data_IF_419010513345
#
_entry.id   IF_419010513345
#
_cell.length_a   1.000
_cell.length_b   1.000
_cell.length_c   1.000
_cell.angle_alpha   90.00
_cell.angle_beta   90.00
_cell.angle_gamma   90.00
#
_symmetry.space_group_name_H-M   'P 1'
#
loop_
_entity.id
_entity.type
_entity.pdbx_description
1 polymer ?
#
# COMPACT_ATOMS: atom_id res chain seq x y z
N UNK A 1 -25.19 -4.11 -44.47
CA UNK A 1 -26.27 -3.07 -45.34
C UNK A 1 -27.75 -3.51 -45.40
N UNK A 2 -28.31 -2.75 -44.27
CA UNK A 2 -30.08 -3.43 -43.55
C UNK A 2 -30.96 -2.06 -44.21
N UNK A 3 -31.45 -1.86 -45.23
CA UNK A 3 -32.13 -0.20 -45.51
C UNK A 3 -33.73 -0.61 -44.63
N UNK A 4 -34.26 -0.23 -43.85
CA UNK A 4 -35.32 -0.45 -43.28
C UNK A 4 -36.24 0.55 -44.16
N UNK A 5 -37.27 -0.42 -44.00
CA UNK A 5 -38.89 0.14 -44.95
C UNK A 5 -39.26 1.08 -44.44
N UNK A 6 -39.87 2.26 -45.25
CA UNK A 6 -40.47 3.46 -45.32
C UNK A 6 -41.86 3.20 -44.82
N UNK A 7 -42.40 3.55 -43.43
CA UNK A 7 -43.67 3.61 -43.07
C UNK A 7 -44.62 4.48 -43.33
N UNK A 8 -45.23 3.91 -44.62
CA UNK A 8 -46.60 4.88 -45.30
C UNK A 8 -47.15 3.91 -45.66
N UNK A 9 -48.44 3.36 -44.72
CA UNK A 9 -49.66 3.09 -45.15
C UNK A 9 -50.58 2.96 -43.67
N UNK A 10 -51.55 3.21 -43.45
CA UNK A 10 -52.83 3.38 -42.65
C UNK A 10 -52.48 4.70 -41.97
N UNK A 11 -53.58 5.71 -42.47
CA UNK A 11 -54.25 6.81 -41.83
C UNK A 11 -55.75 6.96 -42.64
N UNK A 12 -56.66 6.59 -42.75
CA UNK A 12 -57.81 7.31 -43.54
C UNK A 12 -58.70 8.17 -42.45
N UNK A 13 -57.84 9.57 -42.59
CA UNK A 13 -58.04 10.73 -41.65
C UNK A 13 -58.67 11.61 -43.08
N UNK A 14 -60.13 11.72 -43.03
CA UNK A 14 -60.93 12.94 -43.69
C UNK A 14 -59.85 13.96 -44.61
N UNK A 15 -60.38 14.40 -45.78
CA UNK A 15 -59.26 15.45 -46.19
C UNK A 15 -59.79 16.49 -45.78
N UNK A 16 -58.66 17.16 -45.20
CA UNK A 16 -58.99 18.58 -44.34
C UNK A 16 -59.66 19.81 -45.43
N UNK A 17 -60.62 20.39 -44.60
CA UNK A 17 -61.42 21.06 -45.41
C UNK A 17 -60.85 22.43 -46.50
N UNK A 18 -60.81 23.20 -47.32
CA UNK A 18 -60.00 24.49 -47.57
C UNK A 18 -60.06 25.62 -46.39
N UNK A 19 -58.68 26.09 -46.79
CA UNK A 19 -58.38 26.98 -45.35
C UNK A 19 -59.62 28.36 -45.89
N UNK A 20 -60.38 28.94 -44.84
CA UNK A 20 -61.13 30.03 -45.05
C UNK A 20 -62.61 29.24 -45.00
N UNK A 21 -63.02 28.37 -45.39
CA UNK A 21 -64.41 27.63 -45.47
C UNK A 21 -65.42 27.57 -43.83
N UNK A 22 -66.16 27.32 -43.93
CA UNK A 22 -66.94 27.39 -42.57
C UNK A 22 -67.30 25.54 -42.21
N UNK A 23 -66.63 25.62 -41.10
CA UNK A 23 -67.49 24.17 -40.02
C UNK A 23 -67.71 23.44 -39.37
N UNK A 24 -68.87 22.78 -38.66
CA UNK A 24 -68.85 22.73 -37.55
C UNK A 24 -68.11 21.95 -37.07
N UNK A 25 -67.64 22.33 -35.28
CA UNK A 25 -66.79 21.66 -34.54
C UNK A 25 -67.51 20.32 -33.59
N UNK A 26 -66.33 18.74 -34.32
CA UNK A 26 -67.13 18.00 -34.01
C UNK A 26 -67.25 17.16 -32.11
N UNK A 27 -67.09 18.51 -31.66
CA UNK A 27 -67.04 18.36 -30.33
C UNK A 27 -68.13 19.51 -29.21
N UNK A 28 -68.07 20.98 -29.79
CA UNK A 28 -69.14 21.11 -29.60
C UNK A 28 -70.04 22.07 -30.44
N UNK A 29 -70.40 21.40 -32.02
CA UNK A 29 -71.07 21.71 -32.78
C UNK A 29 -71.21 22.93 -33.18
N UNK A 30 -70.72 24.10 -32.84
CA UNK A 30 -70.38 25.69 -33.30
C UNK A 30 -69.77 25.57 -34.75
N UNK A 31 -70.53 26.47 -35.46
CA UNK A 31 -69.91 26.31 -36.56
C UNK A 31 -68.64 28.02 -36.66
N UNK A 32 -67.20 26.88 -37.14
CA UNK A 32 -65.88 27.97 -36.99
C UNK A 32 -65.61 27.63 -38.60
N UNK A 33 -64.66 28.82 -38.31
CA UNK A 33 -63.76 28.76 -39.79
C UNK A 33 -62.67 28.24 -39.69
N UNK A 34 -62.66 27.12 -40.81
CA UNK A 34 -61.15 26.30 -41.08
C UNK A 34 -60.03 27.51 -41.41
N UNK A 35 -58.62 26.77 -40.68
CA UNK A 35 -58.29 27.30 -40.41
C UNK A 35 -56.68 26.39 -41.22
N UNK A 36 -55.46 26.85 -40.93
CA UNK A 36 -54.12 26.12 -41.35
C UNK A 36 -53.95 25.34 -40.30
N UNK A 37 -54.28 25.57 -39.36
CA UNK A 37 -53.74 24.66 -37.98
C UNK A 37 -55.56 24.60 -37.43
N UNK A 38 -56.45 24.29 -37.83
CA UNK A 38 -57.96 23.02 -37.62
C UNK A 38 -57.30 21.67 -37.79
N UNK A 39 -56.90 21.08 -37.03
CA UNK A 39 -56.77 19.74 -36.37
C UNK A 39 -58.09 18.57 -36.44
N UNK A 40 -58.31 17.46 -37.09
CA UNK A 40 -59.19 16.53 -37.06
C UNK A 40 -59.41 16.13 -35.12
N UNK A 41 -60.93 15.70 -35.57
CA UNK A 41 -61.18 15.08 -33.97
C UNK A 41 -60.46 13.70 -34.00
N UNK A 42 -60.28 13.27 -32.70
CA UNK A 42 -59.93 11.94 -32.28
C UNK A 42 -60.33 11.77 -31.34
N UNK A 43 -61.45 10.64 -30.76
CA UNK A 43 -61.50 10.14 -32.41
C UNK A 43 -62.54 10.19 -33.09
N UNK A 44 -62.55 10.27 -34.50
CA UNK A 44 -63.12 10.70 -35.86
C UNK A 44 -64.64 10.32 -35.66
N UNK A 45 -65.33 10.86 -36.72
CA UNK A 45 -64.70 11.84 -37.70
C UNK A 45 -65.10 13.34 -37.01
N UNK A 46 -64.66 14.46 -38.53
CA UNK A 46 -65.10 15.73 -38.22
C UNK A 46 -63.92 16.83 -37.76
N UNK A 47 -63.98 17.69 -37.26
CA UNK A 47 -62.59 19.15 -37.33
C UNK A 47 -63.54 20.00 -35.57
N UNK A 48 -61.91 19.71 -35.40
CA UNK A 48 -62.16 20.68 -33.91
C UNK A 48 -62.09 22.48 -33.73
N UNK A 49 -62.83 23.53 -33.36
CA UNK A 49 -62.60 24.38 -33.75
C UNK A 49 -61.73 24.77 -32.06
N UNK A 50 -60.72 25.58 -32.44
CA UNK A 50 -59.42 26.59 -31.63
C UNK A 50 -59.58 25.91 -30.21
N UNK A 51 -60.87 26.46 -29.14
CA UNK A 51 -60.82 26.06 -27.87
C UNK A 51 -61.08 24.65 -27.60
N UNK A 52 -61.76 24.23 -28.77
CA UNK A 52 -61.83 22.75 -28.41
C UNK A 52 -60.83 22.01 -28.70
N UNK A 53 -59.70 22.12 -29.37
CA UNK A 53 -58.16 21.49 -29.88
C UNK A 53 -57.62 22.28 -28.49
N UNK A 54 -57.31 22.93 -28.31
CA UNK A 54 -57.11 23.28 -27.08
C UNK A 54 -57.43 22.97 -25.75
N UNK A 55 -58.54 22.61 -25.32
CA UNK A 55 -59.08 21.64 -23.74
C UNK A 55 -58.71 20.26 -24.47
N UNK A 56 -58.53 19.67 -25.38
CA UNK A 56 -58.22 18.19 -25.43
C UNK A 56 -56.88 18.00 -25.69
N UNK A 57 -55.98 19.34 -25.13
CA UNK A 57 -54.36 18.76 -25.30
C UNK A 57 -53.66 19.43 -26.47
N UNK A 58 -54.12 19.46 -27.70
CA UNK A 58 -53.93 19.95 -28.56
C UNK A 58 -53.95 21.25 -29.30
N UNK A 59 -52.94 22.11 -28.73
CA UNK A 59 -52.91 23.29 -29.38
C UNK A 59 -51.43 23.61 -30.24
N UNK A 60 -52.26 23.73 -31.21
CA UNK A 60 -51.72 24.28 -32.62
C UNK A 60 -50.56 25.41 -32.65
N UNK A 61 -50.79 26.09 -31.14
CA UNK A 61 -50.17 27.77 -31.53
C UNK A 61 -48.47 27.03 -30.08
N UNK A 62 -48.79 25.93 -29.32
CA UNK A 62 -47.65 25.60 -28.78
C UNK A 62 -46.26 25.17 -29.19
N UNK A 63 -45.36 26.00 -29.43
CA UNK A 63 -44.02 26.23 -30.03
C UNK A 63 -43.83 24.70 -29.74
N UNK A 64 -43.09 24.07 -30.80
CA UNK A 64 -42.34 22.69 -30.19
C UNK A 64 -41.39 23.13 -29.24
N UNK A 65 -41.15 22.15 -28.50
CA UNK A 65 -39.91 22.29 -27.53
C UNK A 65 -39.01 22.03 -27.97
N UNK A 66 -37.87 22.72 -28.20
CA UNK A 66 -36.84 22.77 -28.78
C UNK A 66 -36.14 21.58 -28.34
N UNK A 67 -35.97 20.43 -29.00
CA UNK A 67 -35.26 19.04 -27.96
C UNK A 67 -33.86 20.18 -27.89
N UNK A 68 -33.83 19.59 -26.63
CA UNK A 68 -32.09 20.14 -25.98
C UNK A 68 -31.60 19.48 -27.14
N UNK A 69 -30.41 20.37 -27.98
CA UNK A 69 -29.70 19.65 -28.64
C UNK A 69 -28.40 19.06 -27.81
N UNK A 70 -28.67 17.44 -27.64
CA UNK A 70 -27.45 16.66 -26.79
C UNK A 70 -26.63 17.33 -28.17
N UNK A 71 -25.44 17.95 -27.12
CA UNK A 71 -24.41 18.19 -27.27
C UNK A 71 -23.90 17.35 -28.37
N UNK A 72 -23.57 17.10 -29.51
CA UNK A 72 -22.35 16.25 -29.21
C UNK A 72 -21.46 16.12 -28.93
N UNK A 73 -20.98 14.30 -28.57
CA UNK A 73 -20.02 14.86 -27.61
C UNK A 73 -18.74 15.35 -28.31
N UNK A 74 -18.80 16.56 -28.95
CA UNK A 74 -17.53 17.14 -29.00
C UNK A 74 -16.75 17.59 -27.39
N UNK A 75 -15.75 16.82 -28.09
CA UNK A 75 -15.12 16.83 -26.80
C UNK A 75 -15.56 16.73 -25.42
N UNK A 76 -16.17 15.16 -25.10
CA UNK A 76 -15.57 15.12 -23.59
C UNK A 76 -14.24 15.50 -23.30
N UNK A 77 -13.79 16.82 -23.21
CA UNK A 77 -12.37 17.26 -22.43
C UNK A 77 -12.71 15.94 -21.40
N UNK A 78 -11.86 14.75 -21.89
CA UNK A 78 -10.85 13.66 -20.66
C UNK A 78 -10.38 14.97 -20.16
N UNK A 79 -11.13 15.38 -18.74
CA UNK A 79 -10.78 15.85 -17.60
C UNK A 79 -9.95 14.94 -17.02
N UNK A 80 -9.13 14.65 -17.59
CA UNK A 80 -8.26 14.07 -17.08
C UNK A 80 -8.04 14.54 -15.95
N UNK A 81 -8.79 13.88 -14.15
CA UNK A 81 -8.41 14.43 -13.38
C UNK A 81 -7.31 14.03 -12.61
N UNK A 82 -6.14 13.84 -13.47
CA UNK A 82 -4.89 13.36 -13.12
C UNK A 82 -4.09 14.69 -13.32
N UNK A 83 -3.80 15.45 -12.11
CA UNK A 83 -2.04 15.82 -12.14
C UNK A 83 -1.40 14.41 -12.36
N UNK A 84 -0.90 14.55 -13.25
CA UNK A 84 0.65 13.78 -13.63
C UNK A 84 1.35 15.00 -12.84
N UNK A 85 2.09 15.14 -11.86
CA UNK A 85 3.24 15.58 -11.86
C UNK A 85 4.00 15.53 -12.65
N UNK A 86 3.71 16.49 -13.41
CA UNK A 86 4.58 16.75 -14.84
C UNK A 86 5.46 16.96 -14.51
N UNK A 87 5.98 17.95 -13.33
CA UNK A 87 7.16 18.36 -12.93
C UNK A 87 7.68 18.64 -11.39
N UNK A 88 8.83 17.85 -11.31
CA UNK A 88 9.19 17.73 -10.14
C UNK A 88 9.05 18.73 -8.98
N UNK A 89 9.12 18.70 -7.69
CA UNK A 89 8.80 20.17 -7.06
C UNK A 89 10.08 20.57 -6.98
N UNK A 90 10.33 22.18 -6.40
CA UNK A 90 11.39 23.00 -6.30
C UNK A 90 12.71 21.68 -5.54
N UNK A 91 11.88 21.51 -4.24
CA UNK A 91 12.62 20.96 -3.55
C UNK A 91 13.06 19.56 -3.69
N UNK A 92 12.90 18.88 -5.03
CA UNK A 92 13.24 17.91 -5.51
C UNK A 92 14.29 18.56 -6.45
N UNK A 93 13.81 19.25 -7.10
CA UNK A 93 15.18 19.76 -7.73
C UNK A 93 16.31 20.04 -7.34
N UNK A 94 16.29 20.90 -6.24
CA UNK A 94 17.39 21.53 -5.51
C UNK A 94 17.83 20.18 -4.78
N UNK A 95 17.62 18.62 -4.29
CA UNK A 95 18.12 18.28 -3.89
C UNK A 95 18.72 17.41 -4.93
N UNK A 96 17.91 16.79 -6.25
CA UNK A 96 19.03 16.54 -7.25
C UNK A 96 20.34 17.25 -7.54
N UNK A 97 20.20 19.05 -7.73
CA UNK A 97 21.71 19.67 -8.07
C UNK A 97 22.28 19.39 -6.80
N UNK A 98 22.14 19.16 -5.73
CA UNK A 98 23.05 19.23 -4.49
C UNK A 98 23.40 18.10 -4.63
N UNK A 99 22.54 16.39 -4.83
CA UNK A 99 22.95 15.62 -5.36
C UNK A 99 24.20 14.82 -6.15
N UNK A 100 24.08 16.05 -7.25
CA UNK A 100 25.04 16.20 -8.34
C UNK A 100 26.01 16.97 -8.37
N UNK A 101 26.21 17.50 -7.50
CA UNK A 101 27.07 18.23 -7.09
C UNK A 101 27.87 18.39 -5.78
N UNK A 102 27.47 17.03 -5.23
CA UNK A 102 27.67 16.61 -3.77
C UNK A 102 29.29 17.19 -3.70
N UNK A 103 30.48 16.68 -4.05
CA UNK A 103 31.39 17.00 -4.12
C UNK A 103 32.02 17.89 -4.14
N UNK A 104 31.27 19.06 -4.44
CA UNK A 104 31.97 20.55 -4.37
C UNK A 104 31.37 21.66 -3.40
N UNK A 105 30.36 20.50 -2.64
CA UNK A 105 29.18 21.05 -1.47
C UNK A 105 30.19 21.14 0.05
N UNK A 106 30.75 22.24 0.31
CA UNK A 106 31.56 22.25 1.77
C UNK A 106 30.83 22.11 3.24
N UNK A 107 29.37 22.78 3.17
CA UNK A 107 28.74 22.30 4.15
C UNK A 107 27.17 22.38 3.75
N UNK A 108 26.22 21.86 4.23
CA UNK A 108 24.73 22.05 4.21
C UNK A 108 24.11 23.22 4.62
N UNK A 109 24.86 23.74 5.79
CA UNK A 109 24.13 24.45 6.50
C UNK A 109 23.16 24.20 7.34
N UNK A 110 22.21 24.84 7.58
CA UNK A 110 20.85 24.65 8.80
C UNK A 110 20.23 24.32 7.76
N UNK A 111 19.64 22.84 7.06
CA UNK A 111 18.77 22.14 6.90
C UNK A 111 18.04 21.69 7.99
N UNK A 112 16.89 21.35 8.03
CA UNK A 112 15.80 20.75 8.47
C UNK A 112 16.03 19.29 8.15
N UNK A 113 15.83 18.24 9.30
CA UNK A 113 16.25 16.73 9.02
C UNK A 113 15.35 16.27 8.18
N UNK A 114 14.26 16.60 7.70
CA UNK A 114 13.41 16.03 6.56
C UNK A 114 14.36 16.26 5.67
N UNK A 115 14.93 17.35 5.28
CA UNK A 115 15.74 17.77 3.53
C UNK A 115 17.24 17.12 3.57
N UNK A 116 17.36 16.84 5.22
CA UNK A 116 18.97 15.83 5.37
C UNK A 116 19.10 14.78 4.72
N UNK A 117 17.59 14.32 5.65
CA UNK A 117 17.25 12.74 5.12
C UNK A 117 17.23 12.44 3.23
N UNK A 118 15.72 13.09 3.11
CA UNK A 118 16.12 13.46 1.54
C UNK A 118 17.55 13.56 0.83
N UNK A 119 18.44 14.06 1.27
CA UNK A 119 19.24 14.54 0.86
C UNK A 119 20.38 13.18 0.99
N UNK A 120 20.55 12.84 2.06
CA UNK A 120 21.13 11.19 1.93
C UNK A 120 20.43 10.23 0.90
N UNK A 121 19.35 10.39 1.30
CA UNK A 121 18.49 9.00 0.19
C UNK A 121 19.05 9.34 -1.19
N UNK A 122 18.98 10.68 -1.85
CA UNK A 122 19.37 11.06 -3.29
C UNK A 122 20.73 10.64 -3.38
N UNK A 123 21.89 11.18 -2.36
CA UNK A 123 23.24 10.67 -2.66
C UNK A 123 23.30 9.38 -3.17
N UNK A 124 23.11 8.44 -2.11
CA UNK A 124 22.68 6.78 -1.74
C UNK A 124 22.24 6.58 -3.07
N UNK A 125 21.15 7.13 -4.13
CA UNK A 125 20.88 6.32 -5.04
C UNK A 125 21.87 6.44 -6.12
N UNK A 126 22.75 7.30 -6.04
CA UNK A 126 23.60 8.19 -6.97
C UNK A 126 25.14 6.89 -6.59
N UNK A 127 25.12 6.49 -5.37
CA UNK A 127 25.97 5.98 -4.70
C UNK A 127 27.37 6.88 -4.66
N UNK A 128 27.21 8.34 -4.11
CA UNK A 128 27.76 8.79 -3.73
C UNK A 128 27.88 9.54 -2.53
N UNK A 129 27.73 8.45 -1.38
CA UNK A 129 27.77 8.78 0.27
C UNK A 129 29.42 7.69 0.13
N UNK A 130 30.59 8.58 0.37
CA UNK A 130 31.87 8.71 0.73
C UNK A 130 32.40 8.66 2.39
N UNK A 131 33.31 8.51 2.15
CA UNK A 131 33.82 8.92 3.79
C UNK A 131 33.96 10.68 3.82
N UNK A 132 34.21 11.07 2.50
CA UNK A 132 34.51 12.98 2.67
C UNK A 132 32.87 13.17 2.77
N UNK A 133 32.18 13.06 1.84
CA UNK A 133 30.56 13.41 1.70
C UNK A 133 29.93 12.88 3.04
N UNK A 134 29.89 11.93 3.62
CA UNK A 134 28.97 11.51 4.64
C UNK A 134 29.37 12.43 6.05
N UNK A 135 30.90 13.49 5.71
CA UNK A 135 31.07 14.70 6.75
C UNK A 135 29.65 15.47 7.17
N UNK A 136 28.88 15.68 5.98
CA UNK A 136 28.02 16.69 5.63
C UNK A 136 26.92 16.71 6.62
N UNK A 137 26.81 15.02 6.96
CA UNK A 137 25.99 14.15 7.61
C UNK A 137 26.36 14.55 9.33
N UNK A 138 27.36 14.97 9.62
CA UNK A 138 27.87 14.60 10.75
C UNK A 138 27.61 15.77 11.83
N UNK A 139 27.60 15.76 13.18
CA UNK A 139 27.72 16.69 14.07
C UNK A 139 27.18 16.74 15.45
N UNK A 140 27.80 17.47 16.31
CA UNK A 140 27.63 17.06 17.60
C UNK A 140 26.23 17.26 18.21
N UNK A 141 25.60 17.70 17.64
CA UNK A 141 24.01 17.92 17.60
C UNK A 141 23.65 16.96 17.48
N UNK A 142 23.43 15.88 16.79
CA UNK A 142 22.64 14.88 16.02
C UNK A 142 22.54 13.93 16.97
N UNK A 143 20.99 13.61 17.33
CA UNK A 143 20.33 12.44 18.04
C UNK A 143 20.47 11.67 17.45
N UNK A 144 20.05 11.51 16.20
CA UNK A 144 19.66 10.54 15.03
C UNK A 144 20.70 10.39 13.42
N UNK A 145 20.62 9.49 13.17
CA UNK A 145 21.57 9.47 11.63
C UNK A 145 20.96 8.03 10.83
N UNK A 146 20.82 8.46 9.77
CA UNK A 146 20.39 7.77 8.75
C UNK A 146 21.10 7.59 7.66
N UNK A 147 21.94 6.39 6.97
CA UNK A 147 22.50 6.39 6.25
C UNK A 147 22.58 5.22 4.90
N UNK A 148 21.82 5.71 3.69
CA UNK A 148 21.05 4.59 2.68
C UNK A 148 21.75 3.37 1.93
N UNK A 149 23.06 4.10 1.72
CA UNK A 149 24.11 2.84 1.00
C UNK A 149 25.63 3.45 1.52
N UNK A 150 25.91 2.48 3.15
CA UNK A 150 27.33 2.82 3.46
C UNK A 150 28.43 1.74 2.40
N UNK A 151 28.45 1.73 1.29
CA UNK A 151 28.99 0.77 0.82
C UNK A 151 30.20 0.93 0.42
N UNK A 152 30.78 2.48 0.51
CA UNK A 152 31.62 3.26 0.05
C UNK A 152 32.32 3.76 1.39
N UNK A 153 31.89 3.36 2.50
CA UNK A 153 32.59 3.84 3.91
C UNK A 153 33.61 2.97 4.27
N UNK A 154 34.77 3.37 4.14
CA UNK A 154 35.53 2.57 4.89
C UNK A 154 35.79 2.62 6.39
N UNK A 155 36.57 1.98 7.23
CA UNK A 155 36.26 1.32 8.41
C UNK A 155 37.12 3.18 9.35
N UNK A 156 37.87 3.43 8.90
CA UNK A 156 38.18 4.99 9.45
C UNK A 156 37.01 6.01 8.96
N UNK A 157 35.77 5.86 8.03
CA UNK A 157 35.11 7.07 7.87
C UNK A 157 34.17 6.26 9.27
N UNK A 158 33.84 5.02 9.47
CA UNK A 158 32.91 4.65 10.17
C UNK A 158 33.28 4.88 11.64
N UNK A 159 34.45 5.37 11.79
CA UNK A 159 35.23 5.28 13.39
C UNK A 159 34.61 6.85 13.14
N UNK A 160 35.32 7.50 11.97
CA UNK A 160 35.18 8.99 12.13
C UNK A 160 33.40 9.47 12.62
N UNK A 161 32.51 8.60 11.91
CA UNK A 161 31.14 8.94 11.84
C UNK A 161 30.71 8.87 13.31
N UNK A 162 31.52 8.07 14.28
CA UNK A 162 30.91 7.76 15.71
C UNK A 162 31.69 8.50 16.44
N UNK A 163 32.95 9.41 16.22
CA UNK A 163 33.41 10.34 16.49
C UNK A 163 32.66 11.74 16.27
N UNK A 164 32.50 12.09 15.60
CA UNK A 164 31.66 13.18 15.55
C UNK A 164 30.19 13.50 15.34
N UNK A 165 29.75 12.63 16.00
CA UNK A 165 28.17 12.13 16.70
C UNK A 165 28.06 11.12 17.81
N UNK A 166 28.68 11.94 18.89
CA UNK A 166 28.43 11.65 19.99
C UNK A 166 27.79 11.66 20.47
N UNK A 167 26.36 12.57 20.79
CA UNK A 167 25.52 12.15 21.10
C UNK A 167 23.82 11.46 20.62
N UNK A 168 24.36 10.69 19.94
CA UNK A 168 23.57 9.70 18.82
C UNK A 168 22.75 8.63 19.75
N UNK A 169 21.61 9.00 19.91
CA UNK A 169 20.97 7.49 20.33
C UNK A 169 19.99 6.94 19.38
N UNK A 170 20.15 7.51 18.02
CA UNK A 170 19.66 6.41 17.03
C UNK A 170 20.37 6.18 15.78
N UNK A 171 20.57 4.91 15.62
CA UNK A 171 21.70 5.06 14.02
C UNK A 171 21.43 4.16 13.26
N UNK A 172 20.94 4.26 11.65
CA UNK A 172 20.88 3.38 10.97
C UNK A 172 21.65 3.47 9.73
N UNK A 173 22.37 2.09 9.42
CA UNK A 173 23.38 2.48 8.19
C UNK A 173 22.72 1.15 7.53
N UNK A 174 22.62 1.68 6.11
CA UNK A 174 22.43 0.54 4.92
C UNK A 174 23.49 0.21 3.79
N UNK A 175 23.74 -1.00 4.28
CA UNK A 175 24.48 -2.00 3.12
C UNK A 175 26.21 -1.27 3.92
N UNK A 176 26.48 -1.29 4.82
CA UNK A 176 27.70 -1.17 5.90
C UNK A 176 28.81 -2.42 5.80
N UNK A 177 28.93 -2.80 4.70
CA UNK A 177 29.77 -4.37 4.54
C UNK A 177 30.88 -4.25 4.91
N UNK A 178 31.92 -2.70 4.83
CA UNK A 178 33.22 -2.73 5.55
C UNK A 178 33.00 -2.54 7.23
N UNK A 179 31.98 -2.72 7.51
CA UNK A 179 32.67 -2.78 9.07
C UNK A 179 32.75 -4.05 9.70
N UNK A 180 33.88 -3.89 10.31
CA UNK A 180 34.72 -4.37 11.32
C UNK A 180 34.60 -4.70 13.03
N UNK A 181 35.43 -5.91 13.44
CA UNK A 181 35.74 -5.60 14.82
C UNK A 181 36.47 -4.67 15.25
N UNK A 182 37.38 -3.59 14.38
CA UNK A 182 38.21 -2.66 15.39
C UNK A 182 36.51 -1.30 15.19
N UNK A 183 36.11 -1.02 14.19
CA UNK A 183 34.83 -0.38 14.00
C UNK A 183 34.05 -0.65 15.48
N UNK A 184 33.33 -1.82 15.68
CA UNK A 184 33.00 -2.11 16.54
C UNK A 184 33.35 -1.76 17.85
N UNK A 185 35.06 -2.09 18.02
CA UNK A 185 35.66 -1.31 19.47
C UNK A 185 35.38 0.15 19.32
N UNK A 186 35.82 1.08 18.07
CA UNK A 186 35.89 2.33 18.30
C UNK A 186 34.03 2.93 18.58
N UNK A 187 32.96 2.31 18.20
CA UNK A 187 31.54 2.64 18.77
C UNK A 187 31.52 2.56 20.00
N UNK A 188 32.30 1.08 20.62
CA UNK A 188 32.16 1.41 21.76
C UNK A 188 31.92 1.79 22.97
N UNK A 189 33.36 3.00 22.50
CA UNK A 189 33.57 4.25 23.65
C UNK A 189 32.87 5.36 23.00
N UNK A 190 32.87 5.60 21.32
CA UNK A 190 32.53 6.82 21.00
C UNK A 190 30.46 6.91 20.76
N UNK A 191 29.98 5.88 21.03
CA UNK A 191 28.51 6.21 20.73
C UNK A 191 28.33 6.25 22.52
N UNK A 192 28.11 6.76 23.30
CA UNK A 192 27.68 6.24 24.62
C UNK A 192 26.10 6.30 25.04
N UNK A 193 25.13 7.05 24.51
CA UNK A 193 24.15 7.26 24.44
C UNK A 193 23.22 6.83 23.39
N UNK A 194 24.23 5.71 22.91
CA UNK A 194 22.86 4.64 21.48
C UNK A 194 22.35 4.02 22.30
N UNK A 195 20.98 4.03 21.56
CA UNK A 195 19.45 3.59 22.50
C UNK A 195 19.09 2.38 21.24
N UNK A 196 19.32 2.70 20.18
CA UNK A 196 18.74 2.04 18.58
C UNK A 196 19.80 1.73 17.24
N UNK A 197 20.17 0.96 17.35
CA UNK A 197 20.82 0.62 16.05
C UNK A 197 20.47 -0.54 14.71
N UNK A 198 20.39 -0.37 13.86
CA UNK A 198 19.76 -0.74 12.56
C UNK A 198 20.85 -0.96 11.85
N UNK A 199 21.51 -2.05 11.12
CA UNK A 199 22.33 -2.70 10.07
C UNK A 199 22.06 -3.26 9.24
N UNK A 200 22.32 -2.85 8.03
CA UNK A 200 21.87 -3.51 6.85
C UNK A 200 23.46 -4.05 6.41
N UNK A 201 23.74 -5.69 6.46
CA UNK A 201 25.06 -6.08 6.13
C UNK A 201 26.40 -6.10 6.74
N UNK A 202 26.48 -6.09 8.17
CA UNK A 202 27.57 -5.88 9.16
C UNK A 202 28.58 -7.09 8.79
N UNK A 203 28.74 -7.71 7.25
CA UNK A 203 29.18 -9.02 7.48
C UNK A 203 30.82 -9.31 8.00
N UNK A 204 31.45 -8.29 8.51
CA UNK A 204 32.53 -8.27 8.73
C UNK A 204 32.99 -8.34 10.14
N UNK A 205 31.90 -7.82 11.00
CA UNK A 205 32.05 -8.42 12.31
C UNK A 205 31.60 -9.88 12.81
N UNK A 206 32.44 -9.88 13.45
CA UNK A 206 32.73 -11.47 14.63
C UNK A 206 32.11 -11.32 15.27
N UNK A 207 31.83 -12.43 16.00
CA UNK A 207 31.15 -12.95 17.80
C UNK A 207 32.15 -11.80 18.64
N UNK A 208 33.30 -11.46 19.16
CA UNK A 208 34.22 -10.56 20.04
C UNK A 208 33.44 -9.06 19.68
N UNK A 209 33.36 -8.68 18.37
CA UNK A 209 32.93 -7.50 18.47
C UNK A 209 31.53 -7.16 18.89
N UNK A 210 30.68 -7.61 18.35
CA UNK A 210 29.47 -8.19 19.35
C UNK A 210 29.22 -7.93 20.39
N UNK A 211 30.05 -8.59 21.05
CA UNK A 211 29.93 -9.18 22.53
C UNK A 211 30.96 -7.73 23.36
N UNK A 212 31.82 -7.39 22.77
CA UNK A 212 32.06 -5.96 23.52
C UNK A 212 31.37 -4.78 23.26
N UNK A 213 30.69 -4.60 22.05
CA UNK A 213 29.78 -3.73 21.90
C UNK A 213 28.39 -4.26 23.15
N UNK A 214 27.64 -4.94 23.28
CA UNK A 214 26.95 -4.90 23.66
C UNK A 214 27.02 -4.61 25.82
N UNK A 215 27.96 -5.53 25.40
CA UNK A 215 28.58 -5.12 27.02
C UNK A 215 28.93 -3.39 28.01
N UNK A 216 29.31 -2.62 26.43
CA UNK A 216 29.23 -1.25 26.37
C UNK A 216 27.89 0.03 26.32
N UNK A 217 26.59 -1.06 25.40
CA UNK A 217 25.73 -0.65 25.31
C UNK A 217 24.31 -1.05 26.51
N UNK A 218 24.65 -0.98 27.94
CA UNK A 218 23.75 -2.12 28.24
C UNK A 218 22.07 -0.67 27.96
N UNK A 219 22.07 0.26 27.89
CA UNK A 219 20.95 0.95 27.39
C UNK A 219 20.06 0.75 26.42
N UNK A 220 20.70 0.03 25.58
CA UNK A 220 20.03 -0.89 24.43
C UNK A 220 18.48 -0.98 24.02
N UNK A 221 18.11 0.21 23.42
CA UNK A 221 16.40 -0.88 23.63
C UNK A 221 16.37 -1.52 21.96
N UNK A 222 16.42 -0.91 20.82
CA UNK A 222 16.69 -1.56 19.70
C UNK A 222 17.80 -1.94 19.15
N UNK A 223 17.90 -3.45 18.40
CA UNK A 223 18.78 -4.32 17.85
C UNK A 223 18.41 -4.55 16.77
N UNK A 224 18.60 -4.09 15.67
CA UNK A 224 18.16 -4.16 14.31
C UNK A 224 19.49 -4.94 13.62
N UNK A 225 19.49 -5.85 12.75
CA UNK A 225 20.34 -6.13 11.90
C UNK A 225 19.73 -7.32 10.70
N UNK A 226 20.47 -7.16 9.63
CA UNK A 226 20.02 -7.67 8.26
C UNK A 226 21.11 -8.47 7.67
N UNK A 227 21.04 -9.53 7.17
CA UNK A 227 22.52 -10.15 6.82
C UNK A 227 23.72 -10.35 7.40
N UNK A 228 23.76 -10.57 8.49
CA UNK A 228 25.19 -10.94 9.39
C UNK A 228 25.55 -12.26 9.46
N UNK A 229 25.77 -12.50 8.42
CA UNK A 229 26.08 -13.98 8.60
C UNK A 229 26.88 -14.64 10.14
N UNK A 230 27.89 -13.87 10.48
CA UNK A 230 28.67 -14.55 11.59
C UNK A 230 28.11 -14.11 12.87
N UNK A 231 26.73 -13.32 13.04
CA UNK A 231 25.97 -13.26 14.69
C UNK A 231 25.59 -14.47 14.86
N UNK A 232 26.04 -15.22 15.43
CA UNK A 232 25.85 -16.61 16.29
C UNK A 232 25.16 -16.30 17.55
N UNK A 233 24.82 -17.66 18.26
CA UNK A 233 23.84 -17.73 19.08
C UNK A 233 24.95 -17.47 20.40
N UNK A 234 25.72 -17.07 20.23
CA UNK A 234 26.92 -16.44 21.67
C UNK A 234 26.43 -14.74 21.66
N UNK A 235 26.36 -14.13 20.30
CA UNK A 235 26.33 -13.19 20.50
C UNK A 235 24.51 -12.59 20.93
N UNK A 236 23.79 -13.74 20.34
CA UNK A 236 22.44 -13.17 21.15
C UNK A 236 22.13 -13.07 22.50
N UNK A 237 22.80 -14.15 23.32
CA UNK A 237 23.29 -14.42 24.17
C UNK A 237 23.85 -13.39 24.99
N UNK A 238 25.00 -12.54 24.71
CA UNK A 238 25.56 -11.32 25.38
C UNK A 238 24.62 -10.25 24.85
N UNK A 239 23.85 -9.72 23.69
CA UNK A 239 22.93 -9.12 24.09
C UNK A 239 22.10 -9.02 25.01
N UNK A 240 21.48 -9.95 24.95
CA UNK A 240 20.09 -10.24 25.95
C UNK A 240 20.69 -10.37 27.50
N UNK A 241 21.98 -10.52 27.90
CA UNK A 241 22.89 -10.60 29.00
C UNK A 241 22.98 -8.81 29.47
N UNK A 242 23.49 -8.78 28.51
CA UNK A 242 23.88 -7.19 28.74
C UNK A 242 22.43 -5.62 28.37
N UNK A 243 21.81 -6.03 27.53
CA UNK A 243 20.84 -5.18 26.76
C UNK A 243 19.42 -5.53 27.49
N UNK A 244 19.04 -5.18 28.89
CA UNK A 244 17.81 -5.42 29.66
C UNK A 244 16.97 -4.41 29.38
N UNK A 245 17.20 -3.56 28.69
CA UNK A 245 15.77 -2.30 28.25
C UNK A 245 15.69 -3.09 27.26
N UNK A 246 15.83 -4.02 26.20
CA UNK A 246 15.85 -4.41 24.67
C UNK A 246 14.03 -4.68 24.66
N UNK A 247 13.49 -4.31 23.32
CA UNK A 247 11.85 -3.88 23.06
C UNK A 247 11.50 -4.09 21.49
N UNK A 248 12.59 -3.79 21.23
CA UNK A 248 12.51 -4.26 19.28
C UNK A 248 13.94 -5.04 18.94
N UNK A 249 13.92 -6.19 18.41
CA UNK A 249 14.72 -7.61 17.75
C UNK A 249 14.47 -7.51 16.47
N UNK A 250 15.37 -7.38 15.60
CA UNK A 250 15.43 -7.97 14.37
C UNK A 250 16.41 -8.73 13.91
N UNK A 251 16.43 -9.86 13.93
CA UNK A 251 17.53 -10.45 13.25
C UNK A 251 16.76 -11.51 11.85
N UNK A 252 17.05 -10.62 10.91
CA UNK A 252 16.45 -10.68 9.36
C UNK A 252 17.69 -11.75 8.52
N UNK A 253 17.45 -12.37 7.50
CA UNK A 253 18.41 -13.04 7.17
C UNK A 253 19.69 -13.51 7.84
N UNK A 254 19.02 -13.99 8.61
CA UNK A 254 20.03 -14.82 9.85
C UNK A 254 20.47 -16.00 9.18
N UNK A 255 21.39 -16.04 8.30
CA UNK A 255 21.51 -17.72 8.47
C UNK A 255 21.88 -18.54 9.10
N UNK A 256 22.50 -18.20 10.41
CA UNK A 256 22.71 -18.99 11.95
C UNK A 256 21.39 -19.09 12.73
N UNK A 257 20.73 -18.42 12.39
CA UNK A 257 18.86 -18.56 12.70
C UNK A 257 18.64 -19.98 13.05
N UNK A 258 18.55 -20.47 14.03
CA UNK A 258 17.64 -22.07 14.86
C UNK A 258 17.29 -21.51 15.54
N UNK A 259 16.55 -23.14 16.82
CA UNK A 259 15.49 -23.29 17.54
C UNK A 259 16.15 -22.74 19.07
N UNK A 260 17.51 -22.77 18.99
CA UNK A 260 18.42 -22.90 19.94
C UNK A 260 18.31 -20.92 20.24
N UNK A 261 18.52 -19.92 19.04
CA UNK A 261 18.12 -18.60 18.91
C UNK A 261 16.76 -18.73 19.71
N UNK A 262 15.46 -19.57 19.15
CA UNK A 262 14.30 -19.38 19.80
C UNK A 262 14.04 -19.36 21.41
N UNK A 263 14.95 -20.71 21.57
CA UNK A 263 15.17 -20.61 23.22
C UNK A 263 15.81 -19.54 24.24
N UNK A 264 16.80 -18.93 23.60
CA UNK A 264 17.40 -17.98 24.02
C UNK A 264 16.93 -16.81 24.33
N UNK A 265 15.71 -16.66 23.31
CA UNK A 265 14.80 -15.47 23.31
C UNK A 265 13.77 -15.63 24.99
N UNK A 266 13.68 -16.58 24.99
CA UNK A 266 12.74 -17.06 26.29
C UNK A 266 13.28 -16.67 27.53
N UNK A 267 14.71 -16.11 27.53
CA UNK A 267 15.15 -15.35 28.89
C UNK A 267 14.48 -14.01 29.13
N UNK A 268 14.12 -13.31 27.91
CA UNK A 268 13.93 -11.89 27.81
C UNK A 268 12.56 -11.74 28.63
N UNK A 269 12.47 -10.95 29.54
CA UNK A 269 11.28 -10.66 30.28
C UNK A 269 10.20 -10.40 29.89
N UNK A 270 8.92 -11.42 30.10
CA UNK A 270 7.88 -11.33 29.83
C UNK A 270 7.19 -9.57 30.03
N UNK A 271 6.67 -9.59 28.53
CA UNK A 271 6.21 -8.19 28.20
C UNK A 271 6.88 -7.21 28.21
N UNK A 272 8.34 -7.20 27.62
CA UNK A 272 8.91 -6.70 27.02
C UNK A 272 9.59 -6.07 25.65
N UNK A 273 8.95 -7.37 25.30
CA UNK A 273 9.39 -7.16 23.71
C UNK A 273 8.01 -6.80 23.23
N UNK A 274 8.30 -5.76 22.19
CA UNK A 274 7.28 -5.15 21.18
C UNK A 274 7.34 -5.25 19.87
N UNK A 275 8.60 -5.45 18.93
CA UNK A 275 8.81 -5.64 17.75
C UNK A 275 9.67 -7.15 17.83
N UNK A 276 9.20 -8.20 16.97
CA UNK A 276 9.89 -9.48 16.73
C UNK A 276 10.12 -9.12 14.97
N UNK A 277 11.25 -9.61 14.68
CA UNK A 277 11.44 -9.73 13.52
C UNK A 277 12.61 -10.67 12.97
N UNK A 278 12.00 -12.62 12.69
CA UNK A 278 13.23 -13.24 12.53
C UNK A 278 13.16 -13.69 11.19
N UNK A 279 12.73 -12.96 10.22
CA UNK A 279 12.48 -13.54 9.43
C UNK A 279 13.26 -13.68 8.22
N UNK A 280 13.06 -14.78 6.62
CA UNK A 280 14.02 -14.87 6.26
C UNK A 280 15.05 -15.66 6.46
N UNK A 281 15.18 -16.80 7.14
CA UNK A 281 15.96 -17.90 7.84
C UNK A 281 16.70 -18.79 6.64
N UNK A 282 17.92 -19.17 6.86
CA UNK A 282 18.54 -20.28 5.70
C UNK A 282 17.57 -21.84 6.23
N UNK A 283 17.15 -22.28 7.19
CA UNK A 283 16.76 -22.82 7.68
C UNK A 283 15.85 -22.29 8.57
N UNK A 284 13.89 -23.06 8.28
CA UNK A 284 13.09 -22.97 9.15
C UNK A 284 13.07 -23.36 10.55
N UNK A 285 12.89 -22.80 11.52
CA UNK A 285 12.89 -22.92 12.81
C UNK A 285 11.58 -24.14 12.83
N UNK A 286 11.75 -24.87 13.86
CA UNK A 286 10.38 -25.78 14.09
C UNK A 286 9.65 -25.17 14.74
N UNK A 287 8.55 -25.70 14.37
CA UNK A 287 6.81 -25.09 15.17
C UNK A 287 6.66 -24.60 15.86
N UNK A 288 7.22 -26.37 16.94
CA UNK A 288 6.86 -26.55 18.29
C UNK A 288 7.98 -25.10 19.21
N UNK A 289 9.35 -24.96 18.59
CA UNK A 289 9.92 -24.13 19.09
C UNK A 289 9.62 -22.63 18.93
N UNK A 290 9.17 -22.50 17.64
CA UNK A 290 8.48 -21.00 17.89
C UNK A 290 7.61 -20.92 18.64
N UNK A 291 6.14 -21.86 18.56
CA UNK A 291 5.37 -21.46 19.57
C UNK A 291 5.47 -21.56 21.43
N UNK A 292 7.06 -22.06 21.56
CA UNK A 292 7.29 -21.54 22.96
C UNK A 292 8.03 -20.31 22.95
N UNK A 293 8.47 -19.97 22.03
CA UNK A 293 8.63 -18.58 21.78
C UNK A 293 7.96 -17.56 22.09
N UNK A 294 6.30 -17.91 21.23
CA UNK A 294 5.72 -16.90 21.13
C UNK A 294 4.59 -16.62 22.59
N UNK A 295 4.92 -17.71 23.24
CA UNK A 295 4.65 -17.67 24.46
C UNK A 295 5.63 -17.05 25.49
N UNK A 296 6.51 -17.28 25.33
CA UNK A 296 7.31 -16.90 26.23
C UNK A 296 7.33 -14.78 25.86
N UNK A 297 7.34 -14.65 24.73
CA UNK A 297 7.59 -13.16 24.67
C UNK A 297 6.98 -12.28 24.05
N UNK A 298 5.60 -13.23 23.42
CA UNK A 298 4.48 -12.83 22.55
C UNK A 298 3.75 -11.78 23.44
N UNK A 299 3.51 -11.56 24.57
CA UNK A 299 2.51 -11.01 25.06
C UNK A 299 2.24 -9.78 25.33
N UNK A 300 3.32 -8.57 24.48
CA UNK A 300 2.91 -7.05 24.67
C UNK A 300 3.57 -6.98 22.84
N UNK A 301 3.48 -7.85 21.93
CA UNK A 301 4.29 -7.74 20.49
C UNK A 301 3.14 -7.03 19.76
N UNK A 302 3.22 -5.86 19.34
CA UNK A 302 2.72 -4.90 18.35
C UNK A 302 2.87 -5.04 17.00
N UNK A 303 4.67 -5.58 16.82
CA UNK A 303 4.92 -6.55 15.52
C UNK A 303 5.63 -7.45 15.15
N UNK A 304 4.93 -8.22 14.27
CA UNK A 304 5.64 -9.67 14.16
C UNK A 304 5.87 -9.94 12.95
N UNK A 305 7.28 -10.49 12.41
CA UNK A 305 7.36 -10.56 11.21
C UNK A 305 8.23 -12.02 10.82
N UNK A 306 7.49 -13.32 10.82
CA UNK A 306 7.90 -14.63 11.00
C UNK A 306 8.22 -15.10 9.00
N UNK A 307 8.51 -14.33 8.39
CA UNK A 307 8.53 -14.59 6.41
C UNK A 307 9.47 -15.62 6.61
N UNK A 308 9.02 -16.31 5.39
CA UNK A 308 10.26 -17.27 4.94
C UNK A 308 10.07 -18.55 5.61
N UNK A 309 9.85 -18.71 6.98
CA UNK A 309 10.06 -19.88 7.85
C UNK A 309 9.05 -21.30 7.40
N UNK A 310 9.52 -22.00 6.15
CA UNK A 310 8.76 -22.97 5.65
C UNK A 310 7.77 -23.91 6.23
N UNK A 311 8.54 -24.28 7.34
CA UNK A 311 7.25 -25.29 8.59
C UNK A 311 7.01 -24.78 9.31
N UNK A 312 6.37 -23.51 9.03
CA UNK A 312 5.30 -22.86 9.95
C UNK A 312 3.28 -23.18 9.43
N UNK A 313 2.84 -23.56 10.07
CA UNK A 313 1.31 -24.18 9.35
C UNK A 313 0.54 -23.47 10.61
N UNK A 314 -0.87 -24.12 9.89
CA UNK A 314 -1.87 -24.26 11.04
C UNK A 314 -1.86 -24.35 12.62
N UNK A 315 -1.12 -25.55 12.59
CA UNK A 315 -1.29 -25.43 13.88
C UNK A 315 -0.28 -24.19 15.07
N UNK A 316 0.83 -23.44 14.02
CA UNK A 316 1.47 -22.59 14.87
C UNK A 316 0.26 -21.27 15.13
N UNK A 317 -0.51 -21.24 13.76
CA UNK A 317 -1.42 -20.03 14.13
C UNK A 317 -2.38 -20.48 15.08
N UNK A 318 -2.53 -21.33 15.36
CA UNK A 318 -3.43 -21.77 16.40
C UNK A 318 -3.11 -21.74 18.29
N UNK A 319 -1.89 -22.52 17.96
CA UNK A 319 -1.19 -22.32 19.19
C UNK A 319 -0.24 -21.33 19.80
N UNK A 320 0.66 -20.49 18.83
CA UNK A 320 1.49 -19.91 18.76
C UNK A 320 1.14 -18.22 18.60
N UNK A 321 0.17 -18.04 17.64
CA UNK A 321 -0.50 -16.61 16.93
C UNK A 321 -1.43 -16.28 17.55
N UNK A 322 -2.25 -17.25 17.76
CA UNK A 322 -4.03 -16.80 18.12
C UNK A 322 -3.93 -16.49 19.89
N UNK A 323 -3.20 -16.68 20.71
CA UNK A 323 -2.25 -16.63 22.31
C UNK A 323 -2.76 -14.98 22.40
N UNK A 324 -1.97 -14.26 21.05
CA UNK A 324 -1.62 -12.85 20.79
C UNK A 324 -2.65 -12.02 20.63
N UNK A 325 -2.41 -10.59 21.91
CA UNK A 325 -3.63 -9.32 21.68
C UNK A 325 -3.29 -8.16 21.53
N UNK A 326 -2.09 -7.88 21.07
CA UNK A 326 -1.57 -6.56 21.00
C UNK A 326 -0.73 -6.38 19.43
N UNK A 327 -1.07 -7.40 18.55
CA UNK A 327 -0.48 -6.89 17.65
C UNK A 327 -1.71 -5.60 16.53
N UNK A 328 -0.51 -5.21 15.62
CA UNK A 328 -0.57 -4.22 14.80
C UNK A 328 -0.02 -4.43 13.67
N UNK A 329 0.71 -5.05 13.40
CA UNK A 329 1.67 -5.35 12.45
C UNK A 329 2.11 -7.12 12.06
N UNK A 330 1.69 -7.58 10.72
CA UNK A 330 1.63 -8.97 11.10
C UNK A 330 2.18 -9.36 9.45
N UNK A 331 3.33 -9.94 9.53
CA UNK A 331 4.03 -10.24 8.05
C UNK A 331 4.24 -12.38 8.65
N UNK A 332 3.91 -12.81 7.64
CA UNK A 332 3.93 -14.05 7.39
C UNK A 332 3.81 -14.68 5.98
N UNK A 333 4.79 -13.64 5.33
CA UNK A 333 4.92 -14.21 3.49
C UNK A 333 5.67 -15.20 3.45
N UNK A 334 5.66 -15.98 2.52
CA UNK A 334 6.06 -17.67 1.85
C UNK A 334 6.11 -18.46 2.88
N UNK A 335 4.88 -18.67 3.74
CA UNK A 335 4.76 -19.80 4.45
C UNK A 335 4.10 -20.85 3.98
N UNK A 336 4.69 -21.73 3.15
CA UNK A 336 3.62 -22.68 2.07
C UNK A 336 2.95 -23.79 3.03
N UNK A 337 2.65 -24.22 4.59
CA UNK A 337 2.23 -24.90 4.99
C UNK A 337 1.06 -23.92 5.97
N UNK A 338 0.80 -22.79 5.68
CA UNK A 338 -0.32 -22.06 5.78
C UNK A 338 -1.61 -22.46 4.77
N UNK A 339 -2.19 -22.86 5.30
CA UNK A 339 -3.90 -22.92 4.94
C UNK A 339 -4.73 -22.10 5.05
N UNK A 340 -5.64 -21.74 3.63
CA UNK A 340 -6.99 -20.97 3.48
C UNK A 340 -7.81 -20.77 4.44
N UNK A 341 -7.86 -21.89 4.85
CA UNK A 341 -8.91 -23.18 6.19
C UNK A 341 -8.25 -22.32 7.32
N UNK A 342 -7.07 -22.78 7.87
CA UNK A 342 -6.58 -22.32 8.96
C UNK A 342 -6.47 -20.86 8.88
N UNK A 343 -6.07 -19.98 7.81
CA UNK A 343 -6.00 -18.37 8.47
C UNK A 343 -7.40 -17.77 8.50
N UNK A 344 -8.46 -18.75 7.43
CA UNK A 344 -10.11 -18.37 8.09
C UNK A 344 -10.01 -18.24 9.48
N UNK A 345 -9.87 -19.53 9.68
CA UNK A 345 -10.53 -19.89 11.72
C UNK A 345 -9.08 -19.57 12.93
N UNK A 346 -7.77 -18.69 12.11
CA UNK A 346 -7.58 -17.57 12.90
C UNK A 346 -7.96 -16.19 13.10
N UNK A 347 -8.66 -15.53 12.20
CA UNK A 347 -9.38 -14.61 12.25
C UNK A 347 -10.14 -14.54 12.11
N UNK A 348 -11.52 -15.40 12.32
CA UNK A 348 -12.75 -15.54 13.10
C UNK A 348 -12.99 -15.30 14.29
N UNK A 349 -11.66 -16.16 14.90
CA UNK A 349 -12.26 -16.08 16.31
C UNK A 349 -11.15 -15.81 17.31
N UNK A 350 -10.18 -14.42 16.56
CA UNK A 350 -9.00 -14.02 17.06
C UNK A 350 -9.46 -13.03 18.41
N UNK A 351 -8.92 -13.24 19.23
CA UNK A 351 -9.53 -12.12 20.02
C UNK A 351 -8.42 -10.65 20.28
N UNK A 352 -7.21 -10.94 19.14
CA UNK A 352 -6.77 -9.75 19.20
C UNK A 352 -7.39 -8.40 18.13
N UNK A 353 -6.73 -7.23 18.91
CA UNK A 353 -7.85 -6.11 18.00
C UNK A 353 -7.10 -6.03 16.78
N UNK A 354 -7.81 -5.25 15.99
CA UNK A 354 -8.08 -5.24 14.40
C UNK A 354 -6.75 -4.81 14.41
N UNK A 355 -6.14 -5.45 13.18
CA UNK A 355 -4.49 -5.17 12.53
C UNK A 355 -5.05 -3.52 11.37
N UNK A 356 -3.54 -3.23 11.58
CA UNK A 356 -3.28 -2.21 10.88
C UNK A 356 -2.26 -2.77 9.42
N UNK A 357 -1.66 -3.46 9.64
CA UNK A 357 -0.74 -3.94 8.20
C UNK A 357 -0.87 -5.24 8.29
N UNK A 358 -1.21 -5.93 7.61
CA UNK A 358 -1.06 -7.65 6.94
C UNK A 358 -0.43 -7.69 5.74
N UNK A 359 1.01 -8.30 5.91
CA UNK A 359 1.63 -8.87 5.31
C UNK A 359 1.30 -10.51 4.99
N UNK A 360 0.78 -11.27 3.55
CA UNK A 360 0.63 -12.54 3.29
C UNK A 360 1.18 -12.83 2.38
N UNK A 361 1.84 -12.53 1.67
CA UNK A 361 2.43 -12.37 0.47
C UNK A 361 3.05 -13.91 -0.19
N UNK A 362 3.16 -13.90 -1.50
CA UNK A 362 3.83 -15.32 -2.02
C UNK A 362 3.09 -16.68 -1.14
N UNK A 363 1.81 -16.48 -0.47
CA UNK A 363 1.36 -17.69 -0.22
C UNK A 363 0.21 -18.26 -1.04
N UNK A 364 0.65 -19.27 -1.67
CA UNK A 364 -0.41 -19.33 -3.30
C UNK A 364 -1.52 -20.10 -2.79
N UNK A 365 -1.42 -20.83 -1.69
CA UNK A 365 -2.69 -21.57 -1.17
C UNK A 365 -3.81 -20.84 -0.56
N UNK A 366 -3.80 -19.48 -0.38
CA UNK A 366 -4.51 -18.90 -0.06
C UNK A 366 -5.58 -18.02 -0.57
N UNK A 367 -6.60 -17.92 -0.59
CA UNK A 367 -8.06 -17.72 -1.38
C UNK A 367 -8.79 -16.31 -0.33
N UNK A 368 -10.35 -17.27 -1.01
CA UNK A 368 -11.80 -16.16 -0.55
C UNK A 368 -11.78 -16.30 1.23
N UNK A 369 -11.46 -17.54 1.46
CA UNK A 369 -11.73 -17.94 2.98
C UNK A 369 -10.87 -16.92 3.93
N UNK A 370 -9.25 -17.08 3.31
CA UNK A 370 -8.47 -16.39 4.62
C UNK A 370 -9.03 -14.80 4.34
N UNK A 371 -9.29 -14.26 2.99
CA UNK A 371 -9.52 -13.13 2.93
C UNK A 371 -11.00 -12.44 3.29
N UNK A 372 -11.58 -13.15 3.75
CA UNK A 372 -13.41 -13.35 4.11
C UNK A 372 -12.98 -13.09 5.64
N UNK A 373 -12.20 -13.59 6.42
CA UNK A 373 -11.82 -13.45 7.50
C UNK A 373 -11.13 -12.56 8.13
N UNK A 374 -10.03 -12.35 7.28
CA UNK A 374 -9.13 -11.14 7.61
C UNK A 374 -9.82 -10.01 7.31
N UNK A 375 -10.50 -9.72 6.60
CA UNK A 375 -11.65 -8.48 6.23
C UNK A 375 -12.44 -8.41 7.78
N UNK A 376 -13.45 -9.50 7.69
CA UNK A 376 -14.61 -9.37 8.60
C UNK A 376 -13.66 -9.17 10.18
N UNK A 377 -12.48 -9.07 10.41
CA UNK A 377 -11.64 -9.18 11.80
C UNK A 377 -11.01 -7.55 11.74
N UNK A 378 -10.47 -7.36 10.71
CA UNK A 378 -9.58 -6.39 10.89
C UNK A 378 -10.02 -4.74 9.64
N UNK A 379 -10.87 -5.26 8.68
CA UNK A 379 -11.30 -4.51 7.36
C UNK A 379 -11.54 -3.19 7.67
N UNK A 380 -12.07 -2.95 8.46
CA UNK A 380 -12.37 -1.62 9.07
C UNK A 380 -10.86 -0.84 9.68
N UNK A 381 -10.09 -1.47 9.89
CA UNK A 381 -8.93 -0.47 10.94
C UNK A 381 -7.62 -0.76 9.39
N UNK A 382 -7.64 -1.66 8.65
CA UNK A 382 -6.55 -2.06 7.70
C UNK A 382 -6.07 -0.72 7.23
N UNK A 383 -4.91 -0.89 7.18
CA UNK A 383 -4.35 0.44 6.62
C UNK A 383 -3.16 -0.09 5.08
N UNK A 384 -2.53 -1.33 5.18
CA UNK A 384 -2.12 -1.78 4.07
C UNK A 384 -2.30 -3.28 4.26
N UNK A 385 -2.47 -4.04 3.19
CA UNK A 385 -2.76 -5.53 3.08
C UNK A 385 -2.04 -5.69 1.45
N UNK A 386 -0.73 -6.84 1.86
CA UNK A 386 -0.22 -7.50 0.41
C UNK A 386 -0.92 -8.68 0.36
N UNK A 387 -1.64 -9.23 -0.33
CA UNK A 387 -1.96 -10.43 -0.66
C UNK A 387 -1.28 -10.79 -2.04
N UNK A 388 -0.14 -10.55 -3.02
CA UNK A 388 0.50 -10.87 -3.86
C UNK A 388 0.91 -12.16 -3.99
N UNK A 389 0.41 -12.42 -5.02
CA UNK A 389 0.70 -14.11 -5.21
C UNK A 389 0.04 -14.99 -4.66
N UNK A 390 -1.38 -14.81 -4.07
CA UNK A 390 -2.24 -15.35 -3.70
C UNK A 390 -2.96 -16.11 -4.70
N UNK A 391 -3.51 -17.01 -4.54
CA UNK A 391 -4.55 -17.95 -5.50
C UNK A 391 -6.02 -17.24 -5.86
N UNK A 392 -6.72 -17.94 -6.35
CA UNK A 392 -8.15 -17.13 -6.91
C UNK A 392 -8.79 -16.76 -5.65
N UNK A 393 -10.00 -15.53 -5.45
CA UNK A 393 -10.50 -15.46 -4.41
C UNK A 393 -11.53 -14.71 -4.70
N UNK A 394 -12.76 -14.33 -4.30
CA UNK A 394 -14.16 -13.93 -4.85
C UNK A 394 -14.13 -12.61 -4.64
N UNK A 395 -14.55 -11.96 -5.73
CA UNK A 395 -15.06 -10.62 -6.13
C UNK A 395 -15.73 -10.06 -4.82
N UNK A 396 -16.67 -10.60 -4.27
CA UNK A 396 -17.88 -10.10 -3.57
C UNK A 396 -17.15 -9.97 -1.67
N UNK A 397 -15.84 -10.11 -1.29
CA UNK A 397 -14.89 -10.28 -0.43
C UNK A 397 -14.70 -9.11 -0.04
N UNK A 398 -14.45 -8.16 -1.21
CA UNK A 398 -13.89 -7.06 -1.18
C UNK A 398 -15.12 -5.99 -0.92
N UNK A 399 -16.18 -5.85 -0.63
CA UNK A 399 -17.44 -4.89 -0.04
C UNK A 399 -17.20 -4.48 1.31
N UNK A 400 -16.06 -5.84 1.90
CA UNK A 400 -15.71 -5.94 3.52
C UNK A 400 -14.19 -4.64 3.35
N UNK A 401 -13.58 -4.55 2.37
CA UNK A 401 -12.63 -3.63 2.57
C UNK A 401 -13.05 -2.08 3.31
N UNK A 402 -12.15 -1.76 4.62
CA UNK A 402 -12.03 -0.27 5.13
C UNK A 402 -12.26 1.05 4.46
N UNK A 403 -12.38 1.43 5.28
CA UNK A 403 -12.13 2.55 4.74
C UNK A 403 -10.65 3.57 4.87
N UNK A 404 -10.14 3.07 5.83
CA UNK A 404 -8.79 3.28 6.24
C UNK A 404 -7.82 2.73 5.17
N UNK A 405 -7.85 1.90 4.21
CA UNK A 405 -6.71 1.07 3.35
C UNK A 405 -6.26 2.29 2.57
N UNK A 406 -5.03 2.25 2.82
CA UNK A 406 -3.60 3.09 2.32
C UNK A 406 -3.23 2.77 0.68
N UNK A 407 -2.99 1.45 0.99
CA UNK A 407 -1.85 0.81 0.84
C UNK A 407 -2.66 -0.35 0.19
N UNK A 408 -2.36 -1.13 -1.08
CA UNK A 408 -3.18 -3.01 -1.46
C UNK A 408 -2.07 -2.83 -2.30
N UNK A 409 -1.35 -4.64 -2.65
CA UNK A 409 -0.54 -5.17 -3.03
C UNK A 409 -1.41 -6.78 -3.48
N UNK A 410 -2.01 -6.53 -5.12
CA UNK A 410 -2.88 -7.74 -5.07
C UNK A 410 -1.95 -8.58 -6.97
N UNK A 411 -0.47 -7.97 -6.76
CA UNK A 411 0.30 -8.77 -7.36
C UNK A 411 0.44 -10.41 -8.03
N UNK A 412 0.52 -10.67 -8.81
CA UNK A 412 0.43 -12.24 -9.64
C UNK A 412 -0.99 -12.62 -8.99
N UNK A 413 -1.88 -11.75 -8.58
CA UNK A 413 -3.70 -12.82 -8.27
C UNK A 413 -4.40 -12.54 -9.43
N UNK A 414 -4.66 -13.92 -9.68
CA UNK A 414 -5.35 -13.79 -11.52
C UNK A 414 -6.75 -13.77 -11.38
N UNK A 415 -7.29 -13.83 -10.38
CA UNK A 415 -8.99 -13.14 -10.69
C UNK A 415 -8.87 -11.79 -10.60
N UNK A 416 -7.90 -11.14 -10.34
CA UNK A 416 -7.93 -9.35 -10.89
C UNK A 416 -8.02 -9.14 -11.98
N UNK A 417 -8.97 -8.34 -12.04
CA UNK A 417 -9.41 -7.13 -13.48
C UNK A 417 -9.81 -6.29 -13.20
N UNK A 418 -10.19 -5.39 -14.50
CA UNK A 418 -10.56 -3.96 -14.14
C UNK A 418 -12.00 -3.64 -13.18
N UNK A 419 -12.72 -4.59 -13.17
CA UNK A 419 -14.22 -4.23 -12.34
C UNK A 419 -13.53 -4.38 -11.04
N UNK A 420 -13.05 -5.38 -10.58
CA UNK A 420 -12.28 -5.44 -9.18
C UNK A 420 -12.03 -4.27 -8.53
N UNK A 421 -10.80 -3.84 -9.31
CA UNK A 421 -10.14 -2.59 -9.31
C UNK A 421 -10.92 -1.34 -9.09
N UNK A 422 -12.30 -1.20 -9.90
CA UNK A 422 -13.27 0.08 -10.34
C UNK A 422 -13.92 -0.04 -8.17
N UNK A 423 -14.48 -1.28 -7.93
CA UNK A 423 -14.64 -1.50 -6.87
C UNK A 423 -14.02 -1.14 -5.58
N UNK A 424 -13.00 -1.91 -5.49
CA UNK A 424 -11.73 -1.46 -4.38
C UNK A 424 -11.41 0.32 -4.67
N UNK A 425 -11.40 1.35 -5.38
CA UNK A 425 -11.53 2.50 -5.70
C UNK A 425 -12.72 3.16 -5.25
N UNK A 426 -13.73 2.38 -5.49
CA UNK A 426 -15.14 3.17 -4.77
C UNK A 426 -14.83 2.95 -3.38
N UNK A 427 -14.92 1.52 -2.90
CA UNK A 427 -14.94 1.70 -1.41
C UNK A 427 -14.10 2.10 -0.43
N UNK A 428 -13.18 1.93 -1.05
CA UNK A 428 -11.55 2.97 -0.38
C UNK A 428 -11.10 3.89 -0.54
N UNK A 429 -11.46 4.93 0.86
CA UNK A 429 -11.41 6.54 0.76
C UNK A 429 -10.17 6.77 0.87
N UNK A 430 -9.44 6.47 1.61
CA UNK A 430 -7.90 6.67 1.63
C UNK A 430 -6.80 5.74 1.04
N UNK A 431 -7.45 5.19 0.10
CA UNK A 431 -6.35 4.07 -0.70
C UNK A 431 -4.88 5.44 -1.55
N UNK A 432 -3.99 4.82 -1.75
CA UNK A 432 -3.00 5.66 -2.46
C UNK A 432 -2.17 5.20 -3.16
N UNK A 433 -1.90 3.62 -3.11
CA UNK A 433 -1.23 2.95 -3.98
C UNK A 433 -2.06 1.74 -3.82
N UNK A 434 -2.16 1.16 -5.24
CA UNK A 434 -2.32 -0.09 -5.49
C UNK A 434 -1.23 -1.02 -6.50
N UNK A 435 -1.43 -2.45 -6.11
CA UNK A 435 -0.20 -2.95 -7.18
C UNK A 435 -0.85 -4.20 -7.57
N UNK A 436 -0.66 -4.20 -9.20
CA UNK A 436 -1.39 -4.77 -9.62
C UNK A 436 -0.19 -5.59 -10.79
N UNK A 437 0.94 -5.97 -10.58
CA UNK A 437 1.85 -6.63 -11.47
C UNK A 437 1.46 -8.06 -11.79
N UNK A 438 1.59 -8.32 -12.89
CA UNK A 438 1.13 -9.79 -13.24
C UNK A 438 -0.35 -9.99 -13.33
N UNK A 439 -1.13 -9.53 -13.30
CA UNK A 439 -2.47 -9.10 -13.44
C UNK A 439 -3.33 -9.18 -14.45
N UNK A 440 -2.86 -10.48 -15.01
CA UNK A 440 -3.13 -9.84 -16.86
C UNK A 440 -4.46 -9.92 -17.44
N UNK A 441 -5.41 -10.30 -16.44
CA UNK A 441 -6.63 -9.55 -16.98
C UNK A 441 -6.87 -7.65 -15.79
N UNK A 442 -6.10 -7.11 -15.84
CA UNK A 442 -6.08 -5.36 -15.52
C UNK A 442 -5.37 -5.05 -16.86
N UNK A 443 -6.04 -4.31 -17.77
CA UNK A 443 -6.33 -3.92 -18.86
C UNK A 443 -5.78 -2.78 -18.94
N UNK A 444 -5.10 -1.96 -19.96
CA UNK A 444 -5.03 -0.11 -20.27
C UNK A 444 -6.64 0.50 -19.75
N UNK A 445 -7.55 0.17 -20.03
CA UNK A 445 -9.01 0.45 -19.29
C UNK A 445 -9.29 0.25 -17.97
N UNK A 446 -8.64 0.19 -16.89
CA UNK A 446 -8.68 0.03 -15.72
C UNK A 446 -9.09 1.67 -15.11
N UNK A 447 -9.97 1.38 -14.97
CA UNK A 447 -10.42 2.38 -13.52
C UNK A 447 -9.36 3.49 -12.83
N UNK A 448 -9.43 4.96 -12.87
CA UNK A 448 -8.64 5.65 -12.00
C UNK A 448 -9.43 6.66 -10.88
N UNK A 449 -8.54 6.56 -9.89
CA UNK A 449 -8.75 7.89 -8.79
C UNK A 449 -8.28 8.65 -8.64
N UNK A 450 -8.56 9.80 -8.11
CA UNK A 450 -7.54 11.01 -7.95
C UNK A 450 -6.83 10.89 -6.48
N UNK A 451 -5.45 11.08 -6.77
CA UNK A 451 -4.67 10.49 -5.57
C UNK A 451 -4.29 9.52 -5.09
N UNK A 452 -4.68 7.93 -6.80
CA UNK A 452 -4.49 6.93 -6.58
C UNK A 452 -3.50 6.52 -7.32
N UNK A 453 -2.35 5.90 -7.19
CA UNK A 453 -1.50 5.54 -8.11
C UNK A 453 -1.25 3.85 -8.29
N UNK A 454 -1.99 3.37 -9.25
CA UNK A 454 -1.88 2.40 -9.63
C UNK A 454 -0.73 1.75 -10.56
N UNK A 455 0.26 0.83 -10.19
CA UNK A 455 1.16 -0.01 -10.60
C UNK A 455 1.81 -1.13 -10.75
N UNK A 456 2.14 -1.41 -12.20
CA UNK A 456 2.13 -2.81 -13.30
C UNK A 456 0.79 -3.55 -13.59
N UNK A 457 0.03 -2.33 -14.74
CA UNK A 457 -0.64 -2.48 -15.20
C UNK A 457 0.32 -2.69 -16.67
N UNK A 458 0.10 -3.61 -17.55
CA UNK A 458 1.59 -3.75 -18.01
C UNK A 458 1.26 -3.48 -19.59
N UNK A 459 -0.26 -2.48 -19.86
CA UNK A 459 -0.41 -1.92 -21.06
C UNK A 459 0.18 -0.51 -20.92
N UNK A 460 0.77 -0.39 -19.58
CA UNK A 460 1.46 1.27 -19.15
C UNK A 460 2.91 0.86 -19.43
N UNK A 461 3.71 -0.10 -19.54
CA UNK A 461 4.97 -0.50 -19.65
C UNK A 461 5.45 -0.63 -21.34
N UNK A 462 4.46 -0.33 -22.23
CA UNK A 462 4.87 -0.65 -23.78
C UNK A 462 5.13 0.81 -24.39
N UNK A 463 5.25 2.14 -23.21
CA UNK A 463 5.46 3.32 -23.98
C UNK A 463 6.24 4.11 -23.62
N UNK A 464 7.80 3.50 -23.00
CA UNK A 464 8.92 3.42 -23.04
C UNK A 464 10.10 2.75 -23.58
#
# INVERSE_FOLDING_TARGET
>A
MYTALSKSRFSNSPAKPPVGSFENCAKCEKQFTVTKYTIAANPGPGFLCHPCAKSSGADPFKKPAVPKKRRAPADKRTVTNFEERRFPSLSSLCIQLISEHIDDVEALGDLSSISMDEISKSISKNRSLTGQTAQLFYGAHNTTLTLYDATKLIPSALDTLAQLNPNLTSLRLDFCGRMNDAVMDAWSTSLPALTYVELLGPFLVRPPGWLKFFSSHPKLEAFLITQSPRFDLACLKSLLENCKALSVLRLKELGLLNDQFLTALGTIKKGRLTSLDLSEPSQSCTEAAMIKAMKAVGGNLTKLDLSGHSLLGDTFLEKGLKPLRHLEDLALNNLPELTDAGVAKLFNGWENAALTCIDLSRNYGLGSNALTGILEHSGDALQRLNLNGWGDFDADAIHAFGKELVFLDLGWCRSVDDFLIKDILKCCGKLREVKVWGCNRVTDRCPRKRGVTIYGVESHSTTT
#
